data_IF_826622919088
#
_entry.id   IF_826622919088
#
_cell.length_a   1.000
_cell.length_b   1.000
_cell.length_c   1.000
_cell.angle_alpha   90.00
_cell.angle_beta   90.00
_cell.angle_gamma   90.00
#
_symmetry.space_group_name_H-M   'P 1'
#
loop_
_entity.id
_entity.type
_entity.pdbx_description
1 polymer ?
#
# COMPACT_ATOMS: atom_id res chain seq x y z
N UNK A 1 -82.03 -1.58 21.82
CA UNK A 1 -80.85 -2.55 22.46
C UNK A 1 -80.18 -2.03 21.38
N UNK A 2 -78.77 -1.26 21.67
CA UNK A 2 -77.97 -0.49 21.49
C UNK A 2 -76.61 -1.35 21.61
N UNK A 3 -75.48 -2.16 21.20
CA UNK A 3 -74.82 -2.54 21.06
C UNK A 3 -73.51 -1.73 21.81
N UNK A 4 -72.96 -1.90 22.37
CA UNK A 4 -71.57 -1.31 22.84
C UNK A 4 -70.71 -1.90 22.50
N UNK A 5 -70.50 -1.48 21.17
CA UNK A 5 -69.00 -1.96 20.53
C UNK A 5 -67.42 -1.67 21.55
N UNK A 6 -67.03 -2.49 21.72
CA UNK A 6 -65.68 -2.23 23.06
C UNK A 6 -64.31 -2.23 22.07
N UNK A 7 -64.14 -0.78 22.63
CA UNK A 7 -62.65 -0.91 21.81
C UNK A 7 -61.59 -1.69 21.76
N UNK A 8 -60.88 -2.03 20.91
CA UNK A 8 -59.39 -2.71 21.43
C UNK A 8 -58.49 -2.57 22.09
N UNK A 9 -58.23 -3.17 23.13
CA UNK A 9 -57.06 -2.41 24.46
C UNK A 9 -56.09 -2.66 23.60
N UNK A 10 -55.27 -1.47 23.51
CA UNK A 10 -53.96 -1.42 22.60
C UNK A 10 -53.07 -1.88 24.18
N UNK A 11 -52.82 -3.08 23.82
CA UNK A 11 -51.50 -3.32 24.42
C UNK A 11 -50.51 -2.59 24.23
N UNK A 12 -49.88 -2.04 25.79
CA UNK A 12 -48.21 -1.28 25.39
C UNK A 12 -47.23 -1.66 24.81
N UNK A 13 -46.51 -1.11 23.71
CA UNK A 13 -45.20 -1.73 23.09
C UNK A 13 -44.50 -3.09 24.11
N UNK A 14 -44.13 -3.99 24.02
CA UNK A 14 -43.11 -4.47 24.62
C UNK A 14 -42.08 -3.11 25.13
N UNK A 15 -41.26 -3.05 25.97
CA UNK A 15 -40.14 -2.29 25.95
C UNK A 15 -38.82 -2.87 25.57
N UNK A 16 -38.29 -3.08 24.21
CA UNK A 16 -37.85 -3.30 23.56
C UNK A 16 -36.57 -2.98 24.20
N UNK A 17 -35.66 -3.50 25.29
CA UNK A 17 -34.46 -3.44 26.21
C UNK A 17 -33.29 -3.03 24.57
N UNK A 18 -33.16 -1.56 24.66
CA UNK A 18 -31.72 -1.07 23.28
C UNK A 18 -30.75 -2.25 23.59
N UNK A 19 -31.13 -3.13 22.94
CA UNK A 19 -29.07 -3.92 22.62
C UNK A 19 -28.13 -3.06 22.43
N UNK A 20 -27.06 -3.47 22.86
CA UNK A 20 -25.66 -2.28 22.43
C UNK A 20 -25.87 -2.00 20.68
N UNK A 21 -25.84 -0.82 20.46
CA UNK A 21 -25.82 -0.40 19.15
C UNK A 21 -24.45 -0.38 18.23
N UNK A 22 -23.39 -0.47 18.90
CA UNK A 22 -22.03 0.23 18.49
C UNK A 22 -21.04 -1.28 18.54
N UNK A 23 -22.22 -2.53 18.48
CA UNK A 23 -21.18 -3.88 18.12
C UNK A 23 -21.34 -3.77 16.66
N UNK A 24 -19.94 -4.11 15.70
CA UNK A 24 -19.26 -4.46 14.52
C UNK A 24 -20.95 -5.50 14.11
N UNK A 25 -20.44 -6.46 14.28
CA UNK A 25 -21.26 -8.05 13.32
C UNK A 25 -23.02 -7.85 12.97
N UNK A 26 -23.80 -6.67 14.10
CA UNK A 26 -25.02 -6.88 14.04
C UNK A 26 -25.24 -5.52 12.94
N UNK A 27 -24.43 -4.79 12.63
CA UNK A 27 -24.68 -4.04 11.64
C UNK A 27 -24.32 -4.69 9.97
N UNK A 28 -23.53 -5.21 9.97
CA UNK A 28 -22.43 -5.53 9.35
C UNK A 28 -22.96 -7.28 8.34
N UNK A 29 -23.90 -8.17 9.55
CA UNK A 29 -24.44 -9.57 9.17
C UNK A 29 -25.42 -9.66 9.39
N UNK A 30 -26.52 -9.17 8.24
CA UNK A 30 -27.91 -8.73 8.50
C UNK A 30 -28.94 -10.05 8.78
N UNK A 31 -28.42 -11.06 8.76
CA UNK A 31 -29.46 -12.03 9.17
C UNK A 31 -29.42 -12.72 10.10
N UNK A 32 -31.07 -12.83 10.95
CA UNK A 32 -30.52 -13.04 11.88
C UNK A 32 -30.77 -14.76 12.29
N UNK A 33 -30.80 -15.16 13.49
CA UNK A 33 -30.55 -16.94 14.05
C UNK A 33 -31.55 -17.90 12.91
N UNK A 34 -33.28 -16.86 12.70
CA UNK A 34 -33.96 -17.50 12.48
C UNK A 34 -34.20 -17.52 11.03
N UNK A 35 -33.42 -16.72 10.25
CA UNK A 35 -32.55 -16.31 8.95
C UNK A 35 -32.25 -17.38 8.53
N UNK A 36 -30.75 -17.66 9.40
CA UNK A 36 -30.06 -18.22 9.36
C UNK A 36 -30.70 -19.79 8.93
N UNK A 37 -30.88 -20.15 10.24
CA UNK A 37 -32.13 -21.69 10.16
C UNK A 37 -33.18 -21.65 8.67
N UNK A 38 -33.06 -20.96 8.41
CA UNK A 38 -34.08 -20.87 6.92
C UNK A 38 -33.07 -20.96 5.78
N UNK A 39 -32.14 -20.55 6.06
CA UNK A 39 -31.32 -20.26 4.73
C UNK A 39 -30.44 -21.93 4.37
N UNK A 40 -30.20 -22.52 5.98
CA UNK A 40 -29.41 -23.70 6.04
C UNK A 40 -30.34 -25.19 5.35
N UNK A 41 -32.10 -25.08 6.11
CA UNK A 41 -32.64 -25.67 5.83
C UNK A 41 -33.15 -25.82 4.17
N UNK A 42 -33.33 -24.58 3.79
CA UNK A 42 -33.27 -24.50 1.96
C UNK A 42 -32.13 -25.08 1.25
N UNK A 43 -30.76 -25.14 1.69
CA UNK A 43 -29.80 -25.52 1.43
C UNK A 43 -30.16 -27.66 1.83
N UNK A 44 -30.95 -27.62 2.99
CA UNK A 44 -30.63 -29.18 3.00
C UNK A 44 -30.23 -29.45 4.40
N UNK A 45 -29.81 -28.86 4.96
CA UNK A 45 -28.48 -28.58 6.23
C UNK A 45 -29.63 -28.18 7.62
N UNK A 46 -29.19 -29.10 9.00
CA UNK A 46 -29.76 -28.64 9.77
C UNK A 46 -29.12 -27.91 10.75
N UNK A 47 -27.72 -27.95 10.55
CA UNK A 47 -27.03 -26.80 11.37
C UNK A 47 -25.68 -26.28 10.36
N UNK A 48 -25.12 -25.02 10.82
CA UNK A 48 -23.85 -24.82 9.83
C UNK A 48 -22.41 -25.67 10.01
N UNK A 49 -22.38 -26.42 11.32
CA UNK A 49 -21.40 -27.20 11.15
C UNK A 49 -21.61 -28.35 10.27
N UNK A 50 -22.69 -28.57 9.99
CA UNK A 50 -23.12 -29.87 8.59
C UNK A 50 -22.64 -29.36 7.25
N UNK A 51 -23.46 -27.86 7.11
CA UNK A 51 -22.83 -27.28 5.72
C UNK A 51 -21.62 -26.61 5.72
N UNK A 52 -20.53 -26.79 7.27
CA UNK A 52 -19.39 -26.48 6.69
C UNK A 52 -18.74 -27.68 6.41
N UNK A 53 -19.04 -28.73 7.55
CA UNK A 53 -18.46 -29.82 6.53
C UNK A 53 -18.74 -30.70 5.27
N UNK A 54 -19.62 -29.83 4.93
CA UNK A 54 -20.07 -30.74 3.23
C UNK A 54 -19.32 -29.69 2.33
N UNK A 55 -19.16 -28.31 2.84
CA UNK A 55 -18.65 -27.45 1.41
C UNK A 55 -17.04 -27.48 1.59
N UNK A 56 -16.28 -27.48 2.61
CA UNK A 56 -15.00 -27.60 3.09
C UNK A 56 -14.28 -28.95 3.35
N UNK A 57 -13.39 -29.09 2.13
CA UNK A 57 -12.79 -30.31 2.17
C UNK A 57 -11.92 -30.70 3.49
N UNK A 58 -11.74 -31.83 4.31
CA UNK A 58 -11.18 -32.08 5.62
C UNK A 58 -9.69 -31.55 5.62
N UNK A 59 -8.91 -31.90 4.71
CA UNK A 59 -7.75 -31.84 4.26
C UNK A 59 -7.47 -30.27 4.37
N UNK A 60 -7.90 -29.14 4.44
CA UNK A 60 -8.15 -27.64 4.54
C UNK A 60 -8.85 -27.33 5.80
N UNK A 61 -9.55 -27.72 6.24
CA UNK A 61 -10.43 -27.18 7.17
C UNK A 61 -9.81 -27.47 9.04
N UNK A 62 -9.80 -26.55 9.77
CA UNK A 62 -9.05 -26.54 10.67
C UNK A 62 -9.37 -27.40 11.82
N UNK A 63 -8.72 -27.85 12.67
CA UNK A 63 -9.27 -28.99 13.52
C UNK A 63 -10.26 -27.94 14.98
N UNK A 64 -9.39 -27.19 14.90
CA UNK A 64 -10.08 -26.03 16.15
C UNK A 64 -10.39 -25.12 15.54
N UNK A 65 -11.88 -24.36 16.97
CA UNK A 65 -12.02 -23.09 16.29
C UNK A 65 -10.89 -22.21 16.59
N UNK A 66 -11.00 -20.86 15.67
CA UNK A 66 -9.74 -19.73 15.56
C UNK A 66 -9.70 -19.37 17.23
N UNK A 67 -8.81 -19.04 17.66
CA UNK A 67 -8.58 -18.90 18.97
C UNK A 67 -8.24 -17.50 19.04
N UNK A 68 -8.80 -15.96 19.07
CA UNK A 68 -8.68 -14.98 18.98
C UNK A 68 -8.68 -14.44 20.42
N UNK A 69 -8.46 -14.78 21.55
CA UNK A 69 -8.47 -13.80 22.38
C UNK A 69 -6.96 -13.02 22.67
N UNK A 70 -7.06 -12.04 22.40
CA UNK A 70 -6.18 -11.40 22.40
C UNK A 70 -6.73 -10.08 23.89
N UNK A 71 -6.51 -9.89 25.08
CA UNK A 71 -6.78 -9.07 25.79
C UNK A 71 -6.64 -7.78 25.61
N UNK A 72 -6.02 -7.77 24.64
CA UNK A 72 -5.93 -5.92 24.18
C UNK A 72 -7.46 -5.54 22.95
N UNK A 73 -7.70 -6.89 22.65
CA UNK A 73 -8.63 -6.90 21.30
C UNK A 73 -10.09 -7.11 21.90
N UNK A 74 -10.23 -8.13 22.53
CA UNK A 74 -11.23 -9.00 22.94
C UNK A 74 -11.13 -8.77 24.88
N UNK A 75 -12.15 -8.81 25.40
CA UNK A 75 -12.66 -9.31 26.80
C UNK A 75 -13.35 -10.28 26.87
N UNK A 76 -12.73 -11.73 27.03
CA UNK A 76 -13.14 -12.68 27.21
C UNK A 76 -14.28 -13.04 26.46
N UNK A 77 -14.15 -13.32 25.36
CA UNK A 77 -15.21 -13.57 24.60
C UNK A 77 -17.00 -12.72 24.25
N UNK A 78 -16.39 -11.42 24.63
CA UNK A 78 -17.30 -10.79 24.11
C UNK A 78 -16.89 -9.36 23.39
N UNK A 79 -17.31 -9.58 22.03
CA UNK A 79 -16.90 -8.25 21.59
C UNK A 79 -16.55 -6.74 21.34
N UNK A 80 -16.01 -6.06 21.35
CA UNK A 80 -15.97 -4.62 21.96
C UNK A 80 -16.84 -3.85 20.68
N UNK A 81 -17.56 -2.54 21.63
CA UNK A 81 -17.99 -1.91 20.69
C UNK A 81 -17.09 -0.59 19.96
N UNK A 82 -17.01 -0.01 19.08
CA UNK A 82 -16.36 0.92 18.49
C UNK A 82 -15.69 1.60 19.43
N UNK A 83 -16.15 2.31 20.47
CA UNK A 83 -15.78 3.26 21.31
C UNK A 83 -14.71 2.62 22.51
N UNK A 84 -14.83 1.29 22.64
CA UNK A 84 -14.13 0.55 23.63
C UNK A 84 -12.41 0.36 22.58
N UNK A 85 -13.02 -0.15 21.23
CA UNK A 85 -12.06 -0.46 20.34
C UNK A 85 -10.78 0.47 20.35
N UNK A 86 -11.65 1.81 19.72
CA UNK A 86 -10.86 3.39 19.84
C UNK A 86 -10.49 3.49 21.14
N UNK A 87 -10.86 3.50 22.50
CA UNK A 87 -10.24 3.92 23.57
C UNK A 87 -9.13 2.62 23.77
N UNK A 88 -9.40 1.35 23.28
CA UNK A 88 -8.17 0.12 23.49
C UNK A 88 -6.90 0.91 22.20
N UNK A 89 -7.29 1.15 21.14
CA UNK A 89 -6.00 1.48 20.19
C UNK A 89 -5.31 2.83 20.72
N UNK A 90 -6.27 3.69 21.70
CA UNK A 90 -5.61 5.54 21.95
C UNK A 90 -4.77 4.64 23.46
N UNK A 91 -5.24 3.26 23.85
CA UNK A 91 -3.78 3.40 24.91
C UNK A 91 -2.63 2.70 24.57
N UNK A 92 -2.42 1.52 23.20
CA UNK A 92 -1.90 0.79 22.88
C UNK A 92 -0.82 2.33 22.14
N UNK A 93 -1.69 3.05 21.44
CA UNK A 93 -0.57 4.38 20.94
C UNK A 93 -0.10 5.52 21.75
N UNK A 94 -0.46 5.05 22.66
CA UNK A 94 0.12 5.94 23.95
C UNK A 94 1.20 5.44 24.66
N UNK A 95 1.49 3.94 24.32
CA UNK A 95 2.73 3.71 24.83
C UNK A 95 4.02 3.83 23.74
N UNK A 96 3.58 4.23 22.36
CA UNK A 96 4.84 4.64 22.10
C UNK A 96 5.35 5.96 22.39
N UNK A 97 6.86 6.12 22.16
CA UNK A 97 7.54 7.36 22.67
C UNK A 97 8.15 8.13 21.42
N UNK A 98 7.40 9.30 21.55
CA UNK A 98 7.44 10.51 20.18
C UNK A 98 9.20 10.83 20.16
N UNK A 99 9.81 10.12 19.83
CA UNK A 99 11.79 11.06 19.95
C UNK A 99 11.57 11.95 18.20
N UNK A 100 12.08 13.25 18.44
CA UNK A 100 12.61 13.35 17.37
C UNK A 100 13.69 12.51 16.50
N UNK A 101 13.48 12.14 15.00
CA UNK A 101 13.92 11.41 14.57
C UNK A 101 15.17 11.80 13.98
N UNK A 102 16.89 11.43 14.03
CA UNK A 102 17.65 11.74 13.33
C UNK A 102 18.18 10.27 12.45
N UNK A 103 17.02 9.73 11.95
CA UNK A 103 17.77 7.98 11.14
C UNK A 103 18.93 8.69 10.02
N UNK A 104 17.88 9.35 8.97
CA UNK A 104 18.16 9.94 7.82
C UNK A 104 17.83 8.41 6.57
N UNK A 105 19.07 8.59 5.85
CA UNK A 105 18.92 7.26 4.70
C UNK A 105 17.93 7.37 3.99
N UNK A 106 17.15 8.90 3.56
CA UNK A 106 15.91 9.43 2.51
C UNK A 106 14.82 9.04 3.45
N UNK A 107 14.85 9.11 4.22
CA UNK A 107 13.51 8.93 4.91
C UNK A 107 13.31 10.65 6.09
N UNK A 108 12.84 11.58 5.60
CA UNK A 108 12.53 12.70 5.83
C UNK A 108 11.45 13.27 6.46
N UNK A 109 10.83 13.64 7.71
CA UNK A 109 9.43 14.46 7.53
C UNK A 109 8.77 15.06 6.57
N UNK A 110 7.47 15.02 6.02
CA UNK A 110 6.90 16.20 5.56
C UNK A 110 5.83 16.73 6.13
N UNK A 111 5.72 17.63 5.42
CA UNK A 111 4.43 18.41 6.19
C UNK A 111 3.19 18.61 5.34
N UNK A 112 1.91 17.76 5.86
CA UNK A 112 1.11 17.47 5.38
C UNK A 112 0.02 18.91 5.36
N UNK A 113 -0.33 19.64 3.87
CA UNK A 113 -1.48 20.71 4.26
C UNK A 113 -2.77 20.31 5.09
N UNK A 114 -3.55 20.71 6.17
CA UNK A 114 -4.15 20.56 6.42
C UNK A 114 -5.70 19.59 5.91
N UNK A 115 -5.85 21.03 4.21
CA UNK A 115 -6.69 20.22 3.29
C UNK A 115 -6.39 19.22 2.49
N UNK A 116 -5.18 19.04 2.20
CA UNK A 116 -4.87 17.69 1.88
C UNK A 116 -5.29 16.53 2.71
N UNK A 117 -4.83 16.69 4.51
CA UNK A 117 -5.31 15.11 5.05
C UNK A 117 -6.59 15.35 5.11
N UNK A 118 -7.38 16.19 5.18
CA UNK A 118 -9.09 16.01 5.35
C UNK A 118 -9.41 15.81 4.46
N UNK A 119 -9.73 16.15 3.34
CA UNK A 119 -10.17 16.20 1.91
C UNK A 119 -9.59 14.99 1.00
N UNK A 120 -8.78 14.57 0.90
CA UNK A 120 -7.73 13.36 0.48
C UNK A 120 -7.76 12.37 1.29
N UNK A 121 -6.92 12.29 1.79
CA UNK A 121 -6.31 11.46 2.64
C UNK A 121 -7.25 10.60 3.69
N UNK A 122 -8.67 11.21 4.51
CA UNK A 122 -9.21 10.90 5.16
C UNK A 122 -10.66 10.58 4.11
N UNK A 123 -10.79 11.01 3.26
CA UNK A 123 -11.79 10.79 1.98
C UNK A 123 -11.82 9.93 1.45
N UNK A 124 -12.98 8.96 1.84
CA UNK A 124 -13.07 7.31 1.21
C UNK A 124 -13.25 7.42 -0.28
N UNK A 125 -13.25 7.92 -1.02
CA UNK A 125 -13.38 8.30 -1.88
C UNK A 125 -11.70 8.11 -3.05
N UNK A 126 -11.57 8.75 -2.35
CA UNK A 126 -9.89 8.53 -2.23
C UNK A 126 -8.67 7.77 -2.19
N UNK A 127 -9.20 7.56 -0.68
CA UNK A 127 -8.25 6.13 -0.16
C UNK A 127 -8.59 4.74 -0.54
N UNK A 128 -9.69 4.62 -1.08
CA UNK A 128 -10.29 3.38 -1.50
C UNK A 128 -9.63 2.94 -2.65
N UNK A 129 -8.80 1.73 -2.39
CA UNK A 129 -7.75 1.07 -3.63
C UNK A 129 -8.27 0.39 -4.38
N UNK A 130 -9.26 1.13 -5.30
CA UNK A 130 -9.82 0.67 -6.42
C UNK A 130 -8.82 1.01 -8.29
N UNK A 131 -8.59 -0.01 -7.77
CA UNK A 131 -8.03 0.08 -9.86
C UNK A 131 -8.56 0.69 -10.97
N UNK A 132 -8.72 1.73 -11.40
CA UNK A 132 -9.35 1.85 -12.29
C UNK A 132 -9.19 1.00 -13.79
N UNK A 133 -9.90 -0.19 -13.67
CA UNK A 133 -9.43 -0.67 -15.09
C UNK A 133 -10.95 -0.12 -15.65
N UNK A 134 -12.37 0.36 -15.41
CA UNK A 134 -13.59 0.52 -16.18
C UNK A 134 -13.16 2.42 -16.31
N UNK A 135 -12.84 2.90 -17.54
CA UNK A 135 -12.58 4.33 -17.75
C UNK A 135 -13.78 5.34 -17.55
N UNK A 136 -14.84 4.51 -17.96
CA UNK A 136 -16.52 4.90 -17.72
C UNK A 136 -16.71 5.51 -16.17
N UNK A 137 -16.26 4.91 -15.24
CA UNK A 137 -16.47 4.82 -13.67
C UNK A 137 -15.61 5.42 -13.04
N UNK A 138 -14.77 5.28 -13.38
CA UNK A 138 -13.14 6.28 -12.92
C UNK A 138 -12.69 7.15 -13.50
N UNK A 139 -13.11 8.20 -14.16
CA UNK A 139 -12.85 9.17 -15.21
C UNK A 139 -12.27 10.21 -14.10
N UNK A 140 -12.38 10.38 -13.16
CA UNK A 140 -11.65 11.44 -11.91
C UNK A 140 -10.58 11.13 -11.33
N UNK A 141 -10.24 9.65 -11.55
CA UNK A 141 -9.22 8.81 -10.66
C UNK A 141 -8.27 8.94 -12.18
N UNK A 142 -8.65 9.05 -12.81
CA UNK A 142 -7.61 8.66 -15.05
C UNK A 142 -7.31 10.41 -14.57
N UNK A 143 -7.99 11.10 -14.50
CA UNK A 143 -8.09 12.83 -14.19
C UNK A 143 -6.28 12.99 -13.61
N UNK A 144 -6.93 12.53 -12.28
CA UNK A 144 -5.60 12.54 -11.07
C UNK A 144 -4.22 12.03 -11.46
N UNK A 145 -4.13 10.67 -12.00
CA UNK A 145 -3.05 10.30 -12.67
C UNK A 145 -2.76 10.93 -13.50
N UNK A 146 -3.51 11.61 -14.89
CA UNK A 146 -2.96 11.98 -15.67
C UNK A 146 -2.21 13.64 -15.40
N UNK A 147 -2.64 14.25 -14.50
CA UNK A 147 -1.90 14.79 -13.70
C UNK A 147 -0.81 15.28 -12.81
N UNK A 148 -0.13 13.52 -12.01
CA UNK A 148 0.38 13.23 -11.55
C UNK A 148 1.26 13.09 -12.39
N UNK A 149 1.26 12.18 -13.58
CA UNK A 149 2.39 11.99 -14.65
C UNK A 149 2.83 13.57 -15.74
N UNK A 150 1.81 14.46 -15.73
CA UNK A 150 2.25 15.57 -16.10
C UNK A 150 3.54 16.36 -15.12
N UNK A 151 2.88 16.31 -13.64
CA UNK A 151 3.53 16.93 -12.50
C UNK A 151 5.37 16.23 -12.91
N UNK A 152 5.27 15.16 -12.63
CA UNK A 152 6.48 14.05 -12.67
C UNK A 152 7.51 14.37 -13.84
N UNK A 153 6.79 14.84 -15.07
CA UNK A 153 7.26 14.58 -16.52
C UNK A 153 7.88 16.33 -16.75
N UNK A 154 7.51 17.36 -15.82
CA UNK A 154 7.73 18.39 -15.35
C UNK A 154 9.17 18.51 -14.63
N UNK A 155 8.92 17.52 -13.43
CA UNK A 155 10.22 18.27 -12.34
C UNK A 155 10.94 17.28 -12.71
N UNK A 156 10.88 15.98 -13.53
CA UNK A 156 12.09 15.32 -14.31
C UNK A 156 12.91 15.91 -15.40
N UNK A 157 12.44 16.50 -16.36
CA UNK A 157 12.57 16.93 -17.31
C UNK A 157 11.97 16.27 -18.37
N UNK A 158 11.62 14.48 -18.01
CA UNK A 158 11.71 13.65 -18.64
C UNK A 158 10.26 13.84 -19.82
N UNK A 159 10.13 13.36 -20.84
CA UNK A 159 8.88 13.26 -21.47
C UNK A 159 7.78 12.80 -21.26
N UNK A 160 8.29 11.28 -20.81
CA UNK A 160 7.15 10.28 -20.29
C UNK A 160 7.01 10.03 -18.68
N UNK A 161 6.36 10.14 -18.15
CA UNK A 161 5.97 9.29 -16.73
C UNK A 161 5.29 7.85 -16.59
N UNK A 162 5.75 6.76 -16.31
CA UNK A 162 4.64 6.29 -15.77
C UNK A 162 3.57 6.43 -14.49
N UNK A 163 2.67 5.55 -13.62
CA UNK A 163 2.02 5.77 -13.25
C UNK A 163 2.98 5.14 -11.64
N UNK A 164 2.57 5.63 -10.16
CA UNK A 164 3.38 5.71 -9.21
C UNK A 164 3.67 4.30 -9.15
N UNK A 165 4.91 3.56 -8.69
CA UNK A 165 4.80 2.31 -8.43
C UNK A 165 5.00 2.14 -6.75
N UNK A 166 5.09 0.74 -6.13
CA UNK A 166 4.49 0.65 -4.99
C UNK A 166 5.78 1.50 -3.48
N UNK A 167 7.10 1.52 -4.17
CA UNK A 167 8.42 2.54 -3.33
C UNK A 167 9.35 2.58 -4.15
N UNK A 168 10.40 3.45 -3.34
CA UNK A 168 11.07 3.95 -4.35
C UNK A 168 12.49 2.39 -4.84
N UNK A 169 12.46 1.79 -3.72
CA UNK A 169 13.54 0.35 -3.93
C UNK A 169 12.97 -0.42 -4.88
N UNK A 170 11.56 -0.52 -5.59
CA UNK A 170 10.33 -1.56 -6.25
C UNK A 170 10.72 -0.42 -7.33
N UNK A 171 10.76 0.37 -7.59
CA UNK A 171 10.88 1.39 -9.06
C UNK A 171 12.43 1.17 -9.20
N UNK A 172 13.25 1.09 -8.47
CA UNK A 172 14.83 1.22 -8.66
C UNK A 172 14.81 -0.07 -9.51
N UNK A 173 14.23 -1.30 -8.98
CA UNK A 173 14.22 -2.90 -9.13
C UNK A 173 14.11 -2.70 -10.66
N UNK A 174 12.41 -2.16 -10.94
CA UNK A 174 12.18 -2.26 -11.88
C UNK A 174 12.71 -1.61 -13.30
N UNK A 175 13.16 -0.39 -12.98
CA UNK A 175 13.90 -0.01 -14.00
C UNK A 175 15.48 -0.80 -14.12
N UNK A 176 15.83 -1.14 -13.07
CA UNK A 176 17.22 -2.19 -13.93
C UNK A 176 16.36 -3.18 -14.68
N UNK A 177 15.50 -4.06 -14.28
CA UNK A 177 14.90 -4.76 -15.29
C UNK A 177 14.55 -4.05 -16.76
N UNK A 178 13.79 -2.77 -17.03
CA UNK A 178 13.95 -2.70 -17.78
C UNK A 178 14.86 -1.63 -18.68
N UNK A 179 16.22 -1.47 -18.04
CA UNK A 179 17.47 -1.32 -18.63
C UNK A 179 17.84 -2.56 -19.28
N UNK A 180 17.60 -3.92 -18.56
CA UNK A 180 18.38 -4.79 -19.44
C UNK A 180 17.12 -5.20 -20.62
N UNK A 181 15.82 -5.02 -20.34
CA UNK A 181 14.78 -5.44 -21.65
C UNK A 181 15.12 -4.57 -23.01
N UNK A 182 15.63 -3.33 -22.43
CA UNK A 182 15.82 -2.19 -23.24
C UNK A 182 17.29 -2.65 -24.06
N UNK A 183 18.48 -3.14 -23.79
CA UNK A 183 19.37 -3.00 -24.01
C UNK A 183 19.60 -4.25 -24.44
N UNK A 184 19.05 -5.50 -24.24
CA UNK A 184 19.40 -6.95 -24.24
C UNK A 184 19.37 -7.82 -23.21
N UNK A 185 19.04 -8.83 -23.49
CA UNK A 185 19.59 -9.98 -22.13
C UNK A 185 21.16 -10.48 -22.05
N UNK A 186 21.80 -10.35 -22.98
CA UNK A 186 23.11 -10.32 -23.05
C UNK A 186 24.02 -9.94 -22.10
N UNK A 187 23.06 -8.24 -21.71
CA UNK A 187 24.05 -7.48 -20.40
C UNK A 187 23.56 -7.80 -19.51
N UNK A 188 24.18 -8.47 -18.29
CA UNK A 188 23.79 -9.39 -16.93
C UNK A 188 24.24 -8.65 -15.89
N UNK A 189 24.95 -7.51 -16.39
CA UNK A 189 25.39 -6.62 -15.08
C UNK A 189 24.62 -4.92 -14.85
N UNK A 190 24.62 -4.80 -13.77
CA UNK A 190 23.76 -3.71 -13.10
C UNK A 190 24.92 -3.05 -12.16
N UNK A 191 25.23 -1.94 -12.73
CA UNK A 191 26.12 -0.87 -11.63
C UNK A 191 24.79 -0.20 -10.45
N UNK A 192 25.40 -0.07 -9.38
CA UNK A 192 24.53 0.42 -8.21
C UNK A 192 25.41 1.28 -7.35
N UNK A 193 25.42 2.94 -7.24
CA UNK A 193 26.32 3.39 -6.74
C UNK A 193 25.76 3.07 -5.26
N UNK A 194 27.13 2.93 -4.03
CA UNK A 194 27.12 2.85 -3.15
C UNK A 194 26.40 3.70 -2.61
N UNK A 195 26.46 4.61 -2.41
CA UNK A 195 25.50 6.39 -1.99
C UNK A 195 23.86 5.97 -1.91
N UNK A 196 23.46 4.97 -2.94
CA UNK A 196 22.09 4.91 -2.98
C UNK A 196 21.34 4.48 -1.65
N UNK A 197 20.24 4.76 -1.02
CA UNK A 197 19.75 4.21 0.29
C UNK A 197 19.74 2.51 0.15
N UNK A 198 20.15 2.40 1.37
CA UNK A 198 20.70 0.65 1.57
C UNK A 198 19.40 -0.18 1.27
N UNK A 199 18.33 0.49 1.77
CA UNK A 199 17.15 -0.46 1.20
C UNK A 199 16.96 -0.58 -0.17
N UNK A 200 16.62 0.74 -1.03
CA UNK A 200 17.13 0.10 -2.39
C UNK A 200 17.57 -0.58 -2.64
N UNK A 201 19.37 -0.27 -2.51
CA UNK A 201 20.27 -1.40 -2.89
C UNK A 201 19.90 -3.10 -2.59
N UNK A 202 19.27 -3.24 -0.94
CA UNK A 202 18.99 -4.39 -0.86
C UNK A 202 17.56 -5.42 -1.97
N UNK A 203 16.46 -4.31 -2.23
CA UNK A 203 15.54 -4.41 -3.13
C UNK A 203 16.26 -5.04 -4.34
N UNK A 204 17.45 -3.85 -4.91
CA UNK A 204 17.81 -4.34 -6.36
C UNK A 204 18.07 -5.19 -6.46
N UNK A 205 19.63 -6.16 -5.23
CA UNK A 205 20.29 -6.95 -5.41
C UNK A 205 18.93 -8.18 -5.36
N UNK A 206 17.79 -8.19 -4.69
CA UNK A 206 17.22 -9.04 -4.67
C UNK A 206 16.32 -9.82 -5.88
N UNK A 207 15.97 -7.93 -6.54
CA UNK A 207 15.19 -8.87 -7.83
C UNK A 207 16.58 -9.39 -8.52
N UNK A 208 17.62 -8.54 -8.72
CA UNK A 208 18.63 -8.81 -9.62
C UNK A 208 18.78 -10.34 -9.71
N UNK A 209 18.51 -10.96 -8.17
CA UNK A 209 19.21 -12.17 -8.07
C UNK A 209 18.03 -13.42 -9.34
N UNK A 210 17.16 -13.54 -8.97
CA UNK A 210 16.11 -13.64 -9.69
C UNK A 210 16.12 -13.69 -11.33
N UNK A 211 16.66 -12.30 -11.72
CA UNK A 211 16.97 -12.41 -13.21
C UNK A 211 18.13 -12.20 -13.66
N UNK A 212 18.90 -13.36 -13.23
CA UNK A 212 20.41 -13.40 -13.76
C UNK A 212 21.16 -11.92 -13.72
N UNK A 213 20.72 -11.25 -12.98
CA UNK A 213 21.75 -10.13 -13.11
C UNK A 213 22.65 -9.70 -11.85
N UNK A 214 24.20 -9.43 -12.25
CA UNK A 214 24.79 -8.99 -11.05
C UNK A 214 24.96 -7.74 -11.17
N UNK A 215 24.63 -7.38 -9.62
CA UNK A 215 24.50 -6.05 -9.27
C UNK A 215 26.13 -5.75 -8.40
N UNK A 216 26.55 -4.78 -9.09
CA UNK A 216 28.27 -4.48 -8.69
C UNK A 216 27.72 -2.57 -7.79
N UNK A 217 27.59 -2.72 -6.57
CA UNK A 217 28.07 -1.73 -5.93
C UNK A 217 29.13 -1.13 -5.76
N UNK A 218 29.14 0.25 -5.67
CA UNK A 218 30.84 1.20 -6.24
C UNK A 218 30.44 2.55 -5.67
N UNK A 219 31.36 3.33 -5.88
CA UNK A 219 31.77 4.38 -6.16
C UNK A 219 31.73 5.02 -7.30
N UNK A 220 30.43 5.62 -7.68
CA UNK A 220 30.10 6.58 -9.11
C UNK A 220 30.70 7.03 -9.55
N UNK A 221 32.01 7.94 -9.35
CA UNK A 221 33.55 8.66 -9.39
C UNK A 221 34.65 7.35 -10.13
N UNK A 222 34.05 6.22 -9.33
CA UNK A 222 35.46 5.46 -9.92
C UNK A 222 34.58 4.43 -11.09
N UNK A 223 33.13 4.47 -11.52
CA UNK A 223 32.67 3.66 -11.92
C UNK A 223 33.53 3.75 -13.70
N UNK A 224 33.73 2.72 -14.18
CA UNK A 224 33.78 2.77 -15.44
C UNK A 224 33.19 1.29 -16.06
N UNK A 225 32.10 2.27 -17.15
CA UNK A 225 31.45 1.25 -17.50
C UNK A 225 32.13 0.24 -18.79
N UNK A 226 31.26 -0.97 -19.03
CA UNK A 226 32.00 -2.06 -19.98
C UNK A 226 30.10 -2.37 -20.89
N UNK A 227 30.50 -2.92 -21.59
CA UNK A 227 29.52 -3.53 -22.46
C UNK A 227 28.46 -4.69 -21.99
N UNK A 228 29.03 -5.22 -21.16
CA UNK A 228 28.38 -6.28 -20.08
C UNK A 228 27.26 -5.13 -19.20
N UNK A 229 27.27 -4.36 -18.71
CA UNK A 229 26.23 -3.52 -17.92
C UNK A 229 25.41 -3.33 -18.79
N UNK A 230 24.27 -3.48 -18.08
CA UNK A 230 22.57 -2.71 -19.13
C UNK A 230 22.53 -1.42 -18.36
N UNK A 231 23.01 -1.03 -17.27
CA UNK A 231 22.39 0.33 -16.64
C UNK A 231 23.38 0.75 -15.53
N UNK A 232 23.01 1.66 -14.90
CA UNK A 232 23.75 2.36 -14.05
C UNK A 232 22.31 2.94 -13.14
N UNK A 233 22.78 2.69 -12.24
CA UNK A 233 21.64 3.54 -10.67
C UNK A 233 22.54 4.44 -9.93
N UNK A 234 21.86 5.67 -9.62
CA UNK A 234 22.75 6.60 -8.94
C UNK A 234 21.37 7.08 -8.04
N UNK A 235 21.77 7.92 -6.90
CA UNK A 235 21.02 8.85 -5.83
C UNK A 235 21.23 10.17 -6.11
N UNK A 236 19.81 10.75 -6.28
CA UNK A 236 20.24 12.55 -6.27
C UNK A 236 18.76 12.92 -5.54
N UNK A 237 19.50 13.54 -4.15
CA UNK A 237 20.71 13.35 -3.66
C UNK A 237 21.15 11.73 -2.80
N UNK A 238 22.04 11.86 -2.64
CA UNK A 238 22.37 10.68 -2.03
C UNK A 238 22.55 10.68 -0.11
N UNK A 239 22.38 9.50 -0.19
CA UNK A 239 22.12 9.16 1.19
C UNK A 239 21.91 9.88 2.12
N UNK A 240 23.41 10.44 1.97
CA UNK A 240 24.33 10.89 3.36
C UNK A 240 23.90 12.57 2.75
N UNK A 241 22.81 13.26 2.12
CA UNK A 241 22.60 14.31 1.55
C UNK A 241 23.36 15.19 0.56
N UNK A 242 24.62 14.45 -0.07
CA UNK A 242 25.32 15.29 -1.06
C UNK A 242 24.57 15.55 -2.37
N UNK A 243 24.95 16.43 -2.93
CA UNK A 243 24.71 16.70 -4.13
C UNK A 243 25.37 16.89 -5.04
N UNK A 244 25.29 15.40 -6.07
CA UNK A 244 26.72 15.09 -6.94
C UNK A 244 26.12 15.45 -8.27
N UNK A 245 27.50 15.53 -9.41
CA UNK A 245 27.01 15.66 -10.32
C UNK A 245 27.23 14.64 -11.18
N UNK A 246 25.99 13.72 -12.04
CA UNK A 246 26.46 12.31 -12.84
C UNK A 246 26.49 12.36 -14.08
N UNK A 247 26.93 14.02 -14.91
CA UNK A 247 26.92 14.41 -16.33
C UNK A 247 28.07 13.23 -17.11
N UNK A 248 29.25 13.44 -15.91
CA UNK A 248 30.43 12.19 -16.44
C UNK A 248 29.98 10.84 -16.94
N UNK A 249 29.20 10.82 -15.63
CA UNK A 249 29.10 8.92 -15.34
C UNK A 249 28.00 8.86 -16.39
N UNK A 250 27.09 9.26 -16.88
CA UNK A 250 26.08 9.28 -17.87
C UNK A 250 26.72 9.41 -19.31
N UNK A 251 27.39 9.91 -19.32
CA UNK A 251 28.31 10.23 -20.76
C UNK A 251 28.90 9.14 -21.01
N UNK A 252 29.99 8.24 -19.93
CA UNK A 252 30.43 7.42 -19.96
C UNK A 252 29.49 5.80 -20.11
N UNK A 253 28.68 5.96 -19.38
CA UNK A 253 27.43 5.11 -19.36
C UNK A 253 26.45 4.35 -21.13
N UNK A 254 26.31 5.86 -21.40
CA UNK A 254 25.86 5.82 -22.47
C UNK A 254 26.74 6.14 -23.92
N UNK A 255 27.77 5.99 -23.74
CA UNK A 255 28.91 5.48 -24.37
C UNK A 255 29.14 3.89 -24.86
N UNK A 256 28.69 3.37 -23.88
CA UNK A 256 28.71 1.97 -23.91
C UNK A 256 27.31 1.85 -24.67
N UNK A 257 26.35 1.88 -24.65
CA UNK A 257 24.74 1.93 -24.96
C UNK A 257 23.89 1.43 -23.97
N UNK A 258 24.44 1.69 -22.47
CA UNK A 258 23.85 1.13 -21.25
C UNK A 258 23.00 2.50 -20.93
N UNK A 259 22.30 2.10 -19.79
CA UNK A 259 21.18 3.18 -19.17
C UNK A 259 21.65 3.69 -18.32
N UNK A 260 20.84 5.05 -17.99
CA UNK A 260 21.62 5.60 -15.92
C UNK A 260 20.17 5.59 -15.59
N UNK A 261 19.63 5.68 -14.53
CA UNK A 261 18.55 5.57 -13.32
C UNK A 261 19.18 6.17 -12.50
N UNK A 262 18.25 7.43 -12.39
CA UNK A 262 18.25 8.52 -11.15
C UNK A 262 17.21 8.62 -10.48
N UNK A 263 17.73 8.13 -9.10
CA UNK A 263 16.92 7.73 -7.97
C UNK A 263 16.85 9.53 -7.50
N UNK A 264 15.66 9.95 -7.51
CA UNK A 264 15.20 11.25 -7.17
C UNK A 264 14.34 11.58 -5.87
N UNK A 265 14.39 12.65 -5.24
CA UNK A 265 13.80 13.11 -4.37
C UNK A 265 13.18 14.16 -5.11
N UNK A 266 11.85 14.43 -5.33
CA UNK A 266 11.15 15.03 -6.27
C UNK A 266 10.63 16.45 -6.03
N UNK A 267 10.91 16.63 -4.21
CA UNK A 267 10.79 17.85 -3.57
C UNK A 267 12.42 18.47 -4.22
N UNK A 268 13.31 17.73 -3.86
CA UNK A 268 14.84 18.29 -4.22
C UNK A 268 14.90 18.85 -5.38
N UNK A 269 14.26 18.43 -7.10
CA UNK A 269 14.23 18.41 -8.53
C UNK A 269 13.49 19.72 -8.13
N UNK A 270 12.17 20.85 -7.53
CA UNK A 270 12.11 22.21 -7.19
C UNK A 270 13.62 23.25 -7.41
N UNK A 271 14.76 22.65 -6.29
CA UNK A 271 15.39 23.50 -6.09
C UNK A 271 17.01 23.28 -7.20
N UNK A 272 16.81 22.05 -7.57
CA UNK A 272 18.48 21.44 -8.86
C UNK A 272 18.14 21.28 -10.22
N UNK A 273 18.60 20.81 -10.77
CA UNK A 273 18.94 20.84 -11.90
C UNK A 273 18.27 19.16 -12.33
N UNK A 274 17.01 19.22 -13.31
CA UNK A 274 16.90 18.11 -13.54
C UNK A 274 17.15 16.66 -14.08
N UNK A 275 17.32 15.35 -13.78
CA UNK A 275 18.09 14.39 -14.39
C UNK A 275 18.28 14.36 -15.95
N UNK A 276 17.23 15.79 -16.70
CA UNK A 276 17.30 15.48 -18.17
C UNK A 276 18.20 16.55 -18.50
N UNK A 277 18.73 17.36 -17.66
CA UNK A 277 19.20 18.41 -18.11
C UNK A 277 21.03 18.42 -18.47
#
# INVERSE_FOLDING_TARGET
MTTVTTAPTMTAPATTTLGPTDTFYRRHIPHTAAETSGMLGACGFASMEQFIAAAVPGTIRLARAMEIDDPTVTVKGVERGEAETLAALKRVAQQNKVHRSFIGMGYTDTVVPGVILRNILENPAWYTAYTPYQAEVAQGRLEALLNFQTMISELTGLPLAGASLLDEGTAAAEAMSMCQGIVGETRTKFFVAEDCHPQTIAVVEMRAKWLGITVVVGNPARFEPTEEFCGALVQYPTTDGRIECYKSLAEKTHAKGALVVAACDPLALVALNTPAS
#
